data_IF_788092210545
#
_entry.id   IF_788092210545
#
_cell.length_a   1.000
_cell.length_b   1.000
_cell.length_c   1.000
_cell.angle_alpha   90.00
_cell.angle_beta   90.00
_cell.angle_gamma   90.00
#
_symmetry.space_group_name_H-M   'P 1'
#
loop_
_entity.id
_entity.type
_entity.pdbx_description
1 polymer ?
#
# COMPACT_ATOMS: atom_id res chain seq x y z
N UNK A 1 0.89 8.59 15.11
CA UNK A 1 1.94 7.83 14.97
C UNK A 1 3.04 8.05 16.04
N UNK A 2 2.92 7.40 17.37
CA UNK A 2 3.81 7.35 18.66
C UNK A 2 5.24 6.36 17.60
N UNK A 3 6.04 7.27 17.79
CA UNK A 3 7.38 7.22 17.25
C UNK A 3 8.45 8.67 17.26
N UNK A 4 9.57 8.59 17.05
CA UNK A 4 10.11 9.61 16.88
C UNK A 4 10.28 10.18 15.38
N UNK A 5 10.08 11.23 15.32
CA UNK A 5 10.06 12.44 13.61
C UNK A 5 11.94 12.64 13.80
N UNK A 6 12.11 12.73 12.66
CA UNK A 6 13.84 12.57 12.30
C UNK A 6 13.00 14.07 11.57
N UNK A 7 14.61 15.01 11.54
CA UNK A 7 14.32 16.06 11.09
C UNK A 7 13.98 16.19 9.50
N UNK A 8 14.17 15.19 9.14
CA UNK A 8 13.81 15.17 7.28
C UNK A 8 12.29 14.61 7.12
N UNK A 9 11.63 14.42 8.12
CA UNK A 9 10.11 14.26 8.40
C UNK A 9 10.23 12.89 8.29
N UNK A 10 11.20 12.12 8.43
CA UNK A 10 10.65 10.68 8.53
C UNK A 10 10.61 10.08 9.43
N UNK A 11 10.24 9.45 10.09
CA UNK A 11 9.21 8.68 11.51
C UNK A 11 10.28 7.27 11.61
N UNK A 12 10.66 7.16 12.79
CA UNK A 12 10.86 5.82 13.47
C UNK A 12 9.91 5.05 13.87
N UNK A 13 9.35 4.26 13.45
CA UNK A 13 7.72 3.31 14.29
C UNK A 13 8.27 1.92 14.55
N UNK A 14 7.45 1.82 15.29
CA UNK A 14 7.37 0.04 15.18
C UNK A 14 6.10 -0.10 14.97
N UNK A 15 6.08 -1.46 13.81
CA UNK A 15 4.66 -1.89 13.72
C UNK A 15 4.91 -3.00 14.10
N UNK A 16 3.39 -3.83 13.94
CA UNK A 16 3.26 -5.54 14.05
C UNK A 16 2.32 -5.76 12.53
N UNK A 17 2.41 -6.98 12.16
CA UNK A 17 2.18 -7.58 11.25
C UNK A 17 2.86 -8.63 10.96
N UNK A 18 2.57 -9.25 9.40
CA UNK A 18 2.48 -10.22 9.07
C UNK A 18 3.60 -10.37 7.80
N UNK A 19 4.77 -10.21 7.78
CA UNK A 19 5.61 -10.45 6.83
C UNK A 19 5.57 -11.23 5.34
N UNK A 20 5.67 -11.24 4.05
CA UNK A 20 5.32 -11.85 3.15
C UNK A 20 6.83 -11.57 2.37
N UNK A 21 7.43 -12.94 2.31
CA UNK A 21 8.76 -13.21 1.72
C UNK A 21 8.74 -12.52 0.48
N UNK A 22 9.42 -11.58 0.49
CA UNK A 22 9.88 -11.29 -1.46
C UNK A 22 11.16 -11.89 -1.53
N UNK A 23 12.45 -10.98 -1.90
CA UNK A 23 13.45 -10.98 -2.78
C UNK A 23 14.53 -10.07 -3.49
N UNK A 24 15.44 -10.74 -3.94
CA UNK A 24 16.47 -9.34 -3.99
C UNK A 24 16.61 -8.82 -5.34
N UNK A 25 16.16 -7.48 -5.13
CA UNK A 25 16.19 -6.72 -6.81
C UNK A 25 17.72 -6.07 -6.61
N UNK A 26 17.98 -6.80 -8.33
CA UNK A 26 19.17 -6.56 -8.69
C UNK A 26 20.29 -5.32 -9.05
N UNK A 27 19.29 -4.74 -9.59
CA UNK A 27 19.40 -3.53 -10.10
C UNK A 27 19.28 -1.91 -9.26
N UNK A 28 18.45 -2.10 -8.45
CA UNK A 28 18.35 -1.11 -7.10
C UNK A 28 18.88 -2.57 -6.18
N UNK A 29 20.10 -2.41 -5.79
CA UNK A 29 19.98 -2.93 -4.49
C UNK A 29 19.87 -3.30 -3.36
N UNK A 30 18.63 -4.05 -3.22
CA UNK A 30 17.72 -3.78 -2.14
C UNK A 30 17.32 -5.57 -1.97
N UNK A 31 16.78 -5.61 -0.78
CA UNK A 31 16.04 -7.01 -0.97
C UNK A 31 14.33 -6.13 0.12
N UNK A 32 13.28 -7.06 -0.80
CA UNK A 32 11.79 -6.33 -0.87
C UNK A 32 11.37 -7.34 0.05
N UNK A 33 10.63 -6.86 1.03
CA UNK A 33 9.12 -7.96 1.59
C UNK A 33 8.08 -7.34 1.54
N UNK A 34 6.79 -7.62 1.49
CA UNK A 34 5.94 -7.15 1.88
C UNK A 34 5.57 -7.54 3.25
N UNK A 35 4.61 -6.69 3.34
CA UNK A 35 4.18 -6.40 5.26
C UNK A 35 2.68 -6.14 5.01
N UNK A 36 2.07 -6.86 5.98
CA UNK A 36 0.78 -6.60 6.16
C UNK A 36 0.61 -6.26 7.44
N UNK A 37 0.42 -4.83 8.08
CA UNK A 37 0.22 -4.61 9.56
C UNK A 37 -0.88 -5.09 9.77
N UNK A 38 -0.63 -5.14 11.26
CA UNK A 38 -1.89 -5.72 12.13
C UNK A 38 -2.81 -4.84 12.43
N UNK A 39 -4.13 -4.74 12.12
CA UNK A 39 -5.29 -3.68 12.19
C UNK A 39 -5.22 -3.28 13.54
N UNK A 40 -5.04 -4.30 14.72
CA UNK A 40 -5.51 -4.34 16.26
C UNK A 40 -3.89 -3.03 16.52
N UNK A 41 -3.30 -3.48 15.94
CA UNK A 41 -2.04 -2.66 16.04
C UNK A 41 -2.06 -1.25 15.58
N UNK A 42 -2.34 -0.99 14.65
CA UNK A 42 -2.90 0.28 14.02
C UNK A 42 -4.02 1.17 14.66
N UNK A 43 -4.89 0.31 14.91
CA UNK A 43 -6.11 0.71 16.10
C UNK A 43 -5.12 1.67 17.25
N UNK A 44 -4.76 0.76 17.83
CA UNK A 44 -4.22 0.74 19.36
C UNK A 44 -2.89 2.09 18.94
N UNK A 45 -2.09 2.54 17.85
CA UNK A 45 -1.46 3.42 17.71
C UNK A 45 -2.03 4.82 16.99
N UNK A 46 -3.26 4.52 17.04
CA UNK A 46 -4.25 5.50 16.20
C UNK A 46 -4.14 5.94 15.30
N UNK A 47 -3.77 5.03 14.22
CA UNK A 47 -3.65 5.38 12.54
C UNK A 47 -4.77 5.27 12.50
N UNK A 48 -5.03 6.20 11.15
CA UNK A 48 -6.24 6.50 10.09
C UNK A 48 -5.47 5.51 9.20
N UNK A 49 -6.67 4.54 9.10
CA UNK A 49 -6.41 3.70 8.32
C UNK A 49 -6.56 4.44 6.48
N UNK A 50 -7.24 5.24 6.59
CA UNK A 50 -7.83 5.89 5.55
C UNK A 50 -6.26 7.06 4.96
N UNK A 51 -5.73 7.24 5.95
CA UNK A 51 -4.58 8.59 5.50
C UNK A 51 -3.00 7.69 5.21
N UNK A 52 -3.00 6.28 5.81
CA UNK A 52 -2.02 5.60 5.81
C UNK A 52 -1.49 4.77 4.92
N UNK A 53 -2.62 3.80 4.75
CA UNK A 53 -2.70 3.30 3.11
C UNK A 53 -3.01 4.35 1.67
N UNK A 54 -1.99 4.48 0.96
CA UNK A 54 -1.82 5.38 0.13
C UNK A 54 -2.42 5.06 -1.51
N UNK A 55 -2.74 5.87 -2.61
CA UNK A 55 -3.39 5.12 -3.75
C UNK A 55 -1.98 4.42 -4.40
N UNK A 56 -0.84 4.89 -4.02
CA UNK A 56 0.49 4.14 -4.98
C UNK A 56 0.16 2.55 -4.37
N UNK A 57 0.11 2.44 -2.59
CA UNK A 57 0.06 0.88 -2.10
C UNK A 57 -1.29 0.05 -3.02
N UNK A 58 -2.19 1.00 -3.25
CA UNK A 58 -3.40 -0.09 -3.90
C UNK A 58 -3.52 -0.31 -5.72
N UNK A 59 -2.50 0.92 -6.29
CA UNK A 59 -2.25 0.35 -7.49
C UNK A 59 -1.29 -0.06 -7.83
N UNK A 60 -0.35 0.04 -7.64
CA UNK A 60 1.14 -0.81 -7.05
C UNK A 60 0.59 -2.35 -7.91
N UNK A 61 -0.31 -2.69 -7.39
CA UNK A 61 -0.37 -4.46 -8.02
C UNK A 61 -0.80 -4.81 -9.30
N UNK A 62 -1.21 -3.55 -9.99
CA UNK A 62 -1.53 -3.23 -11.08
C UNK A 62 -0.44 -3.73 -12.42
N UNK A 63 0.99 -4.04 -11.89
CA UNK A 63 2.01 -4.71 -13.45
C UNK A 63 1.42 -5.96 -13.56
N UNK A 64 0.44 -6.88 -13.30
CA UNK A 64 -0.11 -7.19 -13.59
C UNK A 64 -1.04 -7.79 -14.90
N UNK A 65 -1.65 -6.64 -14.69
CA UNK A 65 -2.63 -6.44 -15.80
C UNK A 65 -3.89 -6.40 -15.16
N UNK A 66 -5.07 -5.21 -15.84
CA UNK A 66 -6.53 -4.96 -15.79
C UNK A 66 -7.16 -3.91 -15.85
N UNK A 67 -7.77 -2.98 -15.34
CA UNK A 67 -8.16 -1.80 -15.40
C UNK A 67 -7.59 -0.50 -14.54
N UNK A 68 -6.19 0.63 -15.06
CA UNK A 68 -5.51 1.20 -14.45
C UNK A 68 -6.27 1.82 -13.49
N UNK A 69 -7.50 2.36 -14.10
CA UNK A 69 -8.30 3.72 -13.65
C UNK A 69 -9.37 3.00 -12.24
N UNK A 70 -8.90 1.91 -12.11
CA UNK A 70 -10.10 0.76 -11.18
C UNK A 70 -9.15 0.06 -10.20
N UNK A 71 -8.21 0.31 -9.46
CA UNK A 71 -7.38 -1.17 -9.00
C UNK A 71 -8.13 -1.24 -7.72
N UNK A 72 -8.00 -2.24 -7.42
CA UNK A 72 -8.11 -2.64 -6.26
C UNK A 72 -6.43 -3.95 -5.63
N UNK A 73 -6.00 -3.95 -4.15
CA UNK A 73 -5.14 -4.58 -3.96
C UNK A 73 -5.26 -5.29 -2.32
N UNK A 74 -4.79 -6.45 -1.81
CA UNK A 74 -4.64 -6.50 -0.55
C UNK A 74 -3.18 -5.62 -0.11
N UNK A 75 -3.70 -4.93 1.39
CA UNK A 75 -2.89 -3.93 1.71
C UNK A 75 -1.72 -4.41 2.60
N UNK A 76 -0.23 -4.35 1.36
CA UNK A 76 1.13 -4.49 1.69
C UNK A 76 1.93 -3.26 1.92
N UNK A 77 2.38 -2.96 3.14
CA UNK A 77 3.83 -1.77 2.78
C UNK A 77 4.71 -2.27 2.68
N UNK A 78 5.72 -2.12 1.54
CA UNK A 78 6.78 -2.30 0.84
C UNK A 78 8.10 -2.24 2.25
N UNK A 79 8.78 -3.13 2.75
CA UNK A 79 9.66 -3.27 3.34
C UNK A 79 11.15 -3.76 2.41
N UNK A 80 11.96 -2.44 2.55
CA UNK A 80 13.03 -2.43 1.54
C UNK A 80 14.18 -2.56 2.39
N UNK A 81 14.87 -3.73 2.63
CA UNK A 81 16.86 -3.38 3.05
C UNK A 81 17.43 -3.23 1.89
N UNK A 82 18.10 -2.33 2.24
CA UNK A 82 18.87 -1.56 1.29
C UNK A 82 20.55 -2.81 1.26
N UNK A 83 21.23 -2.75 0.47
CA UNK A 83 22.35 -3.21 0.32
C UNK A 83 23.24 -2.09 -0.26
N UNK A 84 24.69 -2.22 -0.12
CA UNK A 84 25.10 -0.98 -0.41
C UNK A 84 26.15 -2.05 -1.82
N UNK A 85 26.29 -1.67 -2.65
CA UNK A 85 27.02 -1.96 -3.81
C UNK A 85 28.44 -1.55 -4.18
N UNK A 86 29.05 -2.13 -4.27
CA UNK A 86 30.71 -2.32 -4.20
C UNK A 86 31.72 -1.69 -5.62
N UNK A 87 30.20 -1.69 -6.72
CA UNK A 87 31.02 -0.92 -7.56
C UNK A 87 30.29 0.70 -7.72
N UNK A 88 30.20 1.18 -7.00
CA UNK A 88 29.43 2.55 -7.02
C UNK A 88 30.75 3.78 -5.92
N UNK A 89 31.66 3.83 -6.69
CA UNK A 89 32.70 4.67 -6.12
C UNK A 89 32.49 5.95 -5.32
N UNK A 90 31.37 5.83 -5.53
CA UNK A 90 30.82 8.02 -5.28
C UNK A 90 30.25 7.62 -3.59
N UNK A 91 30.64 7.52 -2.75
CA UNK A 91 29.65 7.63 -1.38
C UNK A 91 30.71 7.44 -0.11
N UNK A 92 29.97 7.34 1.27
CA UNK A 92 30.49 7.10 2.14
C UNK A 92 31.49 6.03 2.12
N UNK A 93 32.60 5.63 3.31
CA UNK A 93 32.95 4.14 2.80
C UNK A 93 32.03 3.37 3.82
N UNK A 94 31.78 2.16 3.31
CA UNK A 94 30.72 0.98 3.28
C UNK A 94 30.87 1.23 4.91
N UNK A 95 29.84 0.47 6.03
CA UNK A 95 30.44 0.47 7.41
C UNK A 95 31.40 -0.96 7.74
N UNK A 96 32.55 -1.01 8.29
CA UNK A 96 33.20 -2.12 8.57
C UNK A 96 32.70 -3.56 9.21
N UNK A 97 31.09 -3.43 9.94
CA UNK A 97 30.31 -4.54 10.29
C UNK A 97 29.50 -5.01 8.98
N UNK A 98 29.21 -4.07 8.01
CA UNK A 98 28.46 -5.01 6.70
C UNK A 98 29.18 -5.93 5.87
N UNK A 99 28.77 -7.05 5.51
CA UNK A 99 28.85 -8.37 4.89
C UNK A 99 28.48 -8.67 3.43
N UNK A 100 29.14 -9.20 2.56
CA UNK A 100 28.43 -10.01 1.39
C UNK A 100 28.01 -11.35 2.06
N UNK A 101 27.31 -11.68 0.84
CA UNK A 101 26.70 -13.10 1.06
C UNK A 101 26.35 -14.25 -0.19
N UNK A 102 26.62 -14.98 -0.25
CA UNK A 102 27.34 -15.99 -1.32
C UNK A 102 25.94 -15.76 -2.60
N UNK A 103 24.75 -15.64 -1.72
CA UNK A 103 23.31 -14.92 -2.71
C UNK A 103 23.53 -13.60 -3.31
N UNK A 104 24.45 -12.91 -3.21
CA UNK A 104 24.74 -11.43 -3.54
C UNK A 104 26.18 -10.77 -3.50
N UNK A 105 27.04 -11.48 -4.49
CA UNK A 105 28.23 -11.13 -4.74
C UNK A 105 28.24 -9.63 -5.26
N UNK A 106 28.94 -8.80 -4.35
CA UNK A 106 29.28 -7.43 -4.77
C UNK A 106 28.25 -6.17 -4.02
N UNK A 107 27.58 -6.83 -2.97
CA UNK A 107 26.71 -6.50 -2.68
C UNK A 107 26.75 -6.29 -0.89
N UNK A 108 27.14 -5.63 -0.09
CA UNK A 108 27.59 -5.09 1.30
C UNK A 108 26.11 -5.35 2.05
N UNK A 109 25.40 -6.00 2.62
CA UNK A 109 24.26 -5.97 3.86
C UNK A 109 24.81 -5.62 5.05
N UNK A 110 23.75 -4.69 6.00
CA UNK A 110 23.51 -4.72 7.57
C UNK A 110 23.62 -5.84 8.10
N UNK A 111 22.84 -7.02 7.14
CA UNK A 111 22.37 -7.64 7.63
C UNK A 111 22.14 -9.34 6.87
N UNK A 112 21.70 -10.44 6.98
CA UNK A 112 21.35 -11.32 5.73
C UNK A 112 19.48 -10.98 5.39
N UNK A 113 19.33 -10.46 4.92
CA UNK A 113 18.15 -10.45 4.85
C UNK A 113 17.02 -11.62 4.23
N UNK A 114 17.83 -12.48 3.85
CA UNK A 114 17.30 -13.88 3.26
C UNK A 114 17.32 -14.59 4.86
N UNK A 115 17.96 -14.21 5.90
CA UNK A 115 17.74 -15.02 7.33
C UNK A 115 17.86 -13.74 8.13
N UNK A 116 17.10 -12.68 8.19
CA UNK A 116 17.46 -11.38 9.06
C UNK A 116 17.23 -12.01 11.04
N UNK A 117 16.99 -13.47 11.00
CA UNK A 117 17.02 -13.86 12.47
C UNK A 117 17.92 -15.26 12.52
N UNK A 118 18.83 -15.17 11.41
CA UNK A 118 19.94 -15.92 11.07
C UNK A 118 18.95 -17.47 11.01
N UNK A 119 18.06 -17.47 10.11
CA UNK A 119 16.93 -18.07 10.06
C UNK A 119 16.13 -18.04 9.07
N UNK A 120 15.84 -18.58 7.86
CA UNK A 120 14.17 -18.33 6.96
C UNK A 120 13.21 -18.10 7.60
N UNK A 121 12.96 -17.12 7.59
CA UNK A 121 11.64 -16.30 7.84
C UNK A 121 10.55 -16.66 7.21
N UNK A 122 9.57 -17.69 8.05
CA UNK A 122 8.03 -18.19 7.26
C UNK A 122 7.55 -17.20 6.50
N UNK A 123 6.86 -17.36 5.58
CA UNK A 123 6.16 -16.80 4.94
C UNK A 123 4.65 -16.44 5.53
N UNK A 124 4.22 -15.24 6.18
CA UNK A 124 2.98 -14.77 6.80
C UNK A 124 3.13 -15.04 8.30
N UNK A 125 4.74 -15.21 9.30
CA UNK A 125 5.78 -14.98 9.95
C UNK A 125 4.44 -14.01 10.84
N UNK A 126 4.32 -13.39 12.29
CA UNK A 126 4.16 -12.74 12.66
C UNK A 126 5.14 -11.91 13.66
N UNK A 127 5.98 -10.49 13.39
CA UNK A 127 6.77 -9.95 13.49
C UNK A 127 6.61 -8.66 14.02
N UNK A 128 7.29 -7.98 14.91
CA UNK A 128 7.54 -6.37 14.73
C UNK A 128 8.82 -6.20 14.14
N UNK A 129 8.56 -4.75 13.51
CA UNK A 129 8.87 -4.32 12.80
C UNK A 129 9.24 -2.79 13.41
N UNK A 130 11.12 -2.47 13.45
CA UNK A 130 11.20 -1.42 13.90
C UNK A 130 11.90 -0.63 12.95
N UNK A 131 11.97 0.92 12.29
CA UNK A 131 12.21 1.42 10.77
C UNK A 131 11.97 2.78 10.46
N UNK A 132 12.54 3.47 9.55
CA UNK A 132 12.01 4.47 9.30
C UNK A 132 10.85 4.24 8.11
N UNK A 133 9.74 4.72 8.58
CA UNK A 133 8.49 4.80 8.04
C UNK A 133 8.42 6.06 7.31
N UNK A 134 8.59 5.68 5.55
CA UNK A 134 8.52 6.58 4.55
C UNK A 134 7.19 6.83 3.84
N UNK A 135 6.80 8.13 3.20
CA UNK A 135 6.03 8.30 2.15
C UNK A 135 6.51 8.52 0.94
N UNK A 136 7.14 7.01 0.12
CA UNK A 136 7.69 7.60 -1.02
C UNK A 136 7.25 7.94 -1.99
N UNK A 137 8.52 9.03 -2.77
CA UNK A 137 7.47 9.22 -4.31
C UNK A 137 6.80 8.35 -5.13
N UNK A 138 5.82 8.34 -5.76
CA UNK A 138 5.21 7.74 -6.48
C UNK A 138 6.25 6.96 -7.57
N UNK A 139 5.92 5.59 -8.15
CA UNK A 139 7.20 5.09 -8.57
C UNK A 139 6.56 4.74 -9.87
N UNK A 140 6.13 5.94 -10.60
CA UNK A 140 5.66 5.83 -11.94
C UNK A 140 6.66 5.63 -12.87
N UNK A 141 7.75 4.47 -12.32
CA UNK A 141 8.80 4.09 -13.54
C UNK A 141 8.61 4.01 -14.90
N UNK A 142 9.52 3.93 -16.10
CA UNK A 142 9.75 4.12 -16.88
C UNK A 142 9.09 2.61 -17.50
N UNK A 143 8.87 2.11 -16.99
CA UNK A 143 7.94 0.42 -17.13
C UNK A 143 6.61 0.36 -17.11
N UNK A 144 5.87 1.29 -16.18
CA UNK A 144 4.56 1.00 -16.20
C UNK A 144 3.56 1.34 -17.87
N UNK A 145 2.68 0.12 -17.88
CA UNK A 145 2.22 1.06 -18.95
C UNK A 145 1.52 2.56 -19.36
N UNK A 146 1.32 2.65 -19.94
CA UNK A 146 0.51 4.06 -20.82
C UNK A 146 -0.68 4.45 -19.68
N UNK A 147 -1.38 3.46 -19.67
CA UNK A 147 -2.90 3.48 -19.19
C UNK A 147 -2.45 3.33 -17.78
N UNK A 148 -1.30 3.21 -17.01
CA UNK A 148 -0.94 3.25 -15.26
C UNK A 148 -0.89 4.67 -15.47
N UNK A 149 0.11 5.32 -16.04
CA UNK A 149 0.30 6.65 -15.97
C UNK A 149 -0.28 7.66 -16.39
N UNK A 150 -1.11 7.17 -17.17
CA UNK A 150 -2.16 7.95 -17.16
C UNK A 150 -2.67 8.15 -15.95
N UNK A 151 -3.39 6.85 -15.26
CA UNK A 151 -4.36 7.08 -14.14
C UNK A 151 -3.81 7.43 -13.07
N UNK A 152 -2.10 7.40 -13.06
CA UNK A 152 -0.96 8.15 -11.74
C UNK A 152 -1.08 9.52 -12.01
N UNK A 153 -1.48 10.09 -13.25
CA UNK A 153 -1.34 11.31 -13.57
C UNK A 153 -2.36 12.48 -13.13
N UNK A 154 -3.49 11.37 -12.97
CA UNK A 154 -4.84 11.91 -12.60
C UNK A 154 -4.75 12.30 -10.95
N UNK A 155 -4.78 11.28 -10.72
CA UNK A 155 -4.65 10.81 -9.01
C UNK A 155 -3.23 12.01 -8.63
N UNK A 156 -2.26 12.19 -9.25
CA UNK A 156 -1.51 13.56 -9.05
C UNK A 156 -1.79 14.78 -9.16
N UNK A 157 -2.68 15.17 -9.94
CA UNK A 157 -3.48 16.20 -10.38
C UNK A 157 -2.12 16.77 -10.74
N UNK A 158 -1.99 18.47 -9.54
CA UNK A 158 -1.04 19.75 -9.62
C UNK A 158 -0.14 19.56 -8.50
N UNK A 159 -0.23 18.27 -7.55
CA UNK A 159 1.10 18.37 -6.73
C UNK A 159 2.13 17.79 -7.23
N UNK A 160 3.18 18.32 -6.29
CA UNK A 160 4.53 18.14 -6.74
C UNK A 160 4.78 17.09 -6.78
N UNK A 161 5.49 16.01 -7.25
CA UNK A 161 5.85 14.60 -7.27
C UNK A 161 6.49 14.47 -5.72
N UNK A 162 7.51 15.96 -5.36
CA UNK A 162 8.34 15.76 -4.30
C UNK A 162 6.77 16.06 -2.76
N UNK A 163 5.86 16.36 -2.69
CA UNK A 163 4.99 16.64 -1.62
C UNK A 163 4.43 15.23 -0.90
N UNK A 164 4.45 15.73 0.33
CA UNK A 164 3.62 14.90 0.74
C UNK A 164 2.72 14.32 0.70
N UNK A 165 1.82 15.15 0.38
CA UNK A 165 0.33 15.47 -0.09
C UNK A 165 -0.26 14.42 -1.58
N UNK A 166 1.04 14.15 -2.16
CA UNK A 166 0.35 13.88 -3.36
C UNK A 166 -0.39 12.19 -3.32
N UNK A 167 -1.43 11.87 -3.96
CA UNK A 167 -1.73 11.03 -3.80
C UNK A 167 -1.17 9.50 -4.41
N UNK A 168 -0.77 9.50 -5.50
CA UNK A 168 -0.19 8.37 -5.78
C UNK A 168 1.49 8.10 -4.94
N UNK A 169 1.75 8.47 -3.68
CA UNK A 169 2.80 7.89 -2.90
C UNK A 169 2.52 6.87 -2.49
N UNK A 170 3.28 6.11 -1.88
CA UNK A 170 3.32 4.82 -1.25
C UNK A 170 4.23 4.54 0.22
N UNK A 171 3.37 3.90 1.16
CA UNK A 171 3.85 4.01 2.11
C UNK A 171 4.73 2.96 2.63
N UNK A 172 5.98 3.54 2.57
CA UNK A 172 6.42 2.06 3.13
C UNK A 172 7.78 2.34 4.08
N UNK A 173 8.60 1.46 4.12
CA UNK A 173 9.46 0.83 5.37
C UNK A 173 11.06 1.31 4.63
N UNK A 174 11.84 2.22 4.94
CA UNK A 174 13.06 2.19 4.10
C UNK A 174 13.95 2.90 5.00
N UNK A 175 14.61 2.24 5.31
CA UNK A 175 14.81 0.91 5.85
C UNK A 175 14.49 0.38 7.16
N UNK A 176 14.06 -1.16 7.43
CA UNK A 176 13.77 -1.49 8.27
C UNK A 176 15.01 -2.10 9.11
N UNK A 177 15.68 -1.29 10.24
CA UNK A 177 15.99 -1.92 11.17
C UNK A 177 16.16 -2.95 12.06
N UNK A 178 14.97 -2.97 12.43
CA UNK A 178 14.75 -4.82 12.70
C UNK A 178 13.51 -5.39 12.11
N UNK A 179 13.33 -6.79 12.38
CA UNK A 179 12.54 -7.55 11.56
C UNK A 179 12.70 -9.00 12.62
N UNK A 180 11.42 -9.07 14.07
CA UNK A 180 11.49 -9.94 14.65
C UNK A 180 10.37 -10.61 15.06
N UNK A 181 10.34 -11.99 14.65
CA UNK A 181 9.36 -12.77 14.88
C UNK A 181 8.88 -12.63 16.57
N UNK A 182 7.29 -12.77 16.38
CA UNK A 182 6.89 -12.01 18.21
C UNK A 182 6.10 -13.75 18.59
N UNK A 183 6.29 -13.94 19.75
CA UNK A 183 5.73 -15.07 20.59
C UNK A 183 4.97 -14.39 21.31
N UNK A 184 3.31 -15.19 21.53
CA UNK A 184 3.09 -15.80 20.60
C UNK A 184 2.97 -15.50 19.28
N UNK A 185 2.67 -16.38 18.54
CA UNK A 185 2.23 -16.45 17.21
C UNK A 185 1.11 -15.57 16.83
N UNK A 186 1.01 -14.90 15.95
CA UNK A 186 -0.64 -14.73 15.91
C UNK A 186 -1.06 -14.86 14.31
N UNK A 187 -2.14 -15.83 13.98
CA UNK A 187 -2.89 -16.24 12.68
C UNK A 187 -3.59 -14.41 12.19
N UNK A 188 -2.95 -13.67 11.43
CA UNK A 188 -4.49 -12.77 10.97
C UNK A 188 -5.87 -13.64 10.46
N UNK A 189 -6.72 -12.95 10.88
CA UNK A 189 -8.08 -12.95 11.19
C UNK A 189 -9.00 -11.46 10.25
N UNK A 190 -8.09 -10.50 9.87
CA UNK A 190 -8.45 -9.54 9.66
C UNK A 190 -7.82 -9.23 8.25
N UNK A 191 -8.50 -9.08 6.99
CA UNK A 191 -8.14 -8.46 5.92
C UNK A 191 -8.33 -7.05 5.55
N UNK A 192 -6.96 -6.56 4.92
CA UNK A 192 -6.90 -4.96 4.64
C UNK A 192 -6.90 -5.04 3.08
N UNK A 193 -8.19 -4.60 2.81
CA UNK A 193 -7.88 -4.19 0.96
C UNK A 193 -8.36 -2.57 0.87
N UNK A 194 -7.51 -2.29 -0.02
CA UNK A 194 -7.49 -1.02 -0.61
C UNK A 194 -8.13 -0.64 -2.09
N UNK A 195 -9.02 -0.11 -2.52
CA UNK A 195 -10.18 0.31 -3.94
C UNK A 195 -9.55 1.86 -3.69
N UNK A 196 -9.44 1.64 -5.21
CA UNK A 196 -9.18 3.03 -6.02
C UNK A 196 -9.71 3.13 -7.34
N UNK A 197 -10.39 4.42 -7.80
CA UNK A 197 -11.56 4.80 -9.02
C UNK A 197 -11.07 5.95 -9.07
N UNK A 198 -10.95 5.87 -10.40
CA UNK A 198 -10.34 7.68 -11.00
C UNK A 198 -11.31 7.83 -12.34
N UNK A 199 -11.74 8.84 -12.36
CA UNK A 199 -12.43 9.14 -13.51
C UNK A 199 -12.01 10.38 -14.32
N UNK A 200 -11.61 10.22 -16.02
CA UNK A 200 -10.49 11.61 -16.13
C UNK A 200 -11.73 12.78 -16.38
N UNK A 201 -11.22 13.62 -16.28
CA UNK A 201 -11.74 15.16 -16.83
C UNK A 201 -10.69 15.77 -18.06
N UNK A 202 -11.38 16.47 -19.07
CA UNK A 202 -11.14 16.14 -20.30
C UNK A 202 -11.13 17.78 -20.32
N UNK A 203 -10.13 18.85 -20.54
CA UNK A 203 -10.15 19.92 -20.96
C UNK A 203 -10.94 20.95 -21.43
N UNK A 204 -11.01 20.36 -22.90
CA UNK A 204 -11.45 20.60 -24.46
C UNK A 204 -13.03 19.30 -24.65
N UNK A 205 -12.94 18.44 -23.74
CA UNK A 205 -14.03 17.26 -23.97
C UNK A 205 -15.39 17.92 -23.00
N UNK A 206 -16.66 18.19 -23.95
CA UNK A 206 -17.86 18.63 -23.12
C UNK A 206 -18.07 17.43 -22.41
N UNK A 207 -18.06 16.51 -22.50
CA UNK A 207 -18.73 15.25 -21.96
C UNK A 207 -17.91 14.80 -20.93
N UNK A 208 -18.54 14.24 -19.72
CA UNK A 208 -18.79 13.78 -18.49
C UNK A 208 -18.08 12.09 -18.75
N UNK A 209 -16.83 12.00 -18.02
CA UNK A 209 -16.29 10.28 -18.18
C UNK A 209 -16.82 9.78 -17.31
N UNK A 210 -17.09 8.41 -16.94
CA UNK A 210 -17.39 7.78 -16.24
C UNK A 210 -16.65 6.13 -15.82
N UNK A 211 -16.08 6.49 -14.77
CA UNK A 211 -15.63 5.03 -14.20
C UNK A 211 -16.53 4.26 -12.99
N UNK A 212 -16.02 3.33 -12.95
CA UNK A 212 -17.45 2.23 -12.06
C UNK A 212 -16.15 1.19 -11.96
N UNK A 213 -16.21 0.35 -10.53
CA UNK A 213 -15.76 -0.44 -10.46
C UNK A 213 -16.76 -1.32 -8.84
N UNK A 214 -16.89 -2.81 -9.15
CA UNK A 214 -17.61 -3.87 -8.16
C UNK A 214 -16.97 -4.71 -8.20
N UNK A 215 -16.97 -5.16 -6.81
CA UNK A 215 -16.23 -6.71 -6.44
C UNK A 215 -16.85 -7.07 -5.56
N UNK A 216 -16.40 -8.31 -5.32
CA UNK A 216 -16.73 -9.52 -4.22
C UNK A 216 -15.42 -9.48 -3.23
N UNK A 217 -15.38 -9.07 -1.82
CA UNK A 217 -14.60 -8.82 -1.14
C UNK A 217 -15.01 -9.94 0.43
N UNK A 218 -13.97 -10.57 0.59
CA UNK A 218 -14.31 -11.27 1.44
C UNK A 218 -13.02 -12.01 2.69
N UNK A 219 -13.48 -12.35 3.97
CA UNK A 219 -12.76 -12.10 4.74
C UNK A 219 -11.61 -13.04 5.07
N UNK A 220 -10.08 -13.36 5.29
CA UNK A 220 -9.21 -14.64 5.28
C UNK A 220 -9.58 -15.80 6.10
N UNK A 221 -9.42 -16.49 5.53
CA UNK A 221 -9.76 -17.96 5.75
C UNK A 221 -11.20 -18.39 5.22
N UNK A 222 -11.16 -19.53 6.56
CA UNK A 222 -12.41 -20.14 6.08
C UNK A 222 -13.78 -19.77 6.79
N UNK A 223 -14.87 -19.89 5.88
CA UNK A 223 -15.72 -19.15 7.08
C UNK A 223 -16.36 -19.99 8.02
N UNK A 224 -16.41 -19.64 9.83
CA UNK A 224 -16.37 -20.21 10.51
C UNK A 224 -18.04 -20.28 10.73
N UNK A 225 -18.45 -21.61 11.05
CA UNK A 225 -20.13 -22.53 11.52
C UNK A 225 -20.56 -21.02 12.23
N UNK A 226 -21.70 -20.47 11.67
CA UNK A 226 -22.86 -19.90 11.91
C UNK A 226 -22.33 -18.45 11.52
N UNK A 227 -21.05 -17.52 11.31
CA UNK A 227 -20.58 -16.18 11.02
C UNK A 227 -20.82 -15.91 9.95
N UNK A 228 -20.67 -14.76 9.90
CA UNK A 228 -20.96 -13.59 8.51
C UNK A 228 -20.19 -13.16 7.90
N UNK A 229 -19.65 -12.47 6.95
CA UNK A 229 -19.20 -11.54 6.58
C UNK A 229 -18.92 -10.12 7.38
N UNK A 230 -18.15 -9.54 7.71
CA UNK A 230 -18.61 -7.91 7.80
C UNK A 230 -17.17 -7.20 7.67
N UNK A 231 -17.65 -5.77 7.32
CA UNK A 231 -16.62 -5.10 6.79
C UNK A 231 -16.59 -3.24 7.28
N UNK A 232 -15.65 -3.20 6.99
CA UNK A 232 -15.57 -1.22 7.55
C UNK A 232 -14.99 -0.44 6.61
N UNK A 233 -15.35 0.16 6.19
CA UNK A 233 -15.01 1.12 5.25
C UNK A 233 -14.61 2.89 5.62
N UNK A 234 -13.24 2.61 5.12
CA UNK A 234 -12.63 4.11 5.54
C UNK A 234 -12.21 4.88 4.44
N UNK A 235 -12.90 6.17 3.88
CA UNK A 235 -13.20 6.91 2.78
C UNK A 235 -11.73 7.64 3.05
N UNK A 236 -10.74 7.16 2.21
CA UNK A 236 -9.30 8.21 1.73
C UNK A 236 -9.71 9.82 1.48
N UNK A 237 -9.04 10.81 2.36
CA UNK A 237 -8.98 12.28 2.06
C UNK A 237 -8.70 12.30 0.35
N UNK A 238 -7.91 11.58 -0.26
CA UNK A 238 -8.02 12.00 -1.77
C UNK A 238 -9.34 11.54 -2.51
N UNK A 239 -10.09 11.06 -1.67
CA UNK A 239 -11.92 11.11 -2.26
C UNK A 239 -12.49 12.32 -2.91
N UNK A 240 -12.69 12.54 -4.42
CA UNK A 240 -14.04 13.88 -4.54
C UNK A 240 -15.02 13.29 -4.38
N UNK A 241 -15.27 13.82 -3.29
CA UNK A 241 -17.23 13.22 -2.85
C UNK A 241 -17.83 14.19 -3.92
N UNK A 242 -17.94 15.01 -4.33
CA UNK A 242 -19.20 15.40 -5.58
C UNK A 242 -18.85 14.88 -6.76
N UNK A 243 -18.01 14.13 -6.90
CA UNK A 243 -17.52 13.32 -7.82
C UNK A 243 -17.92 11.50 -7.98
N UNK A 244 -18.82 11.37 -6.56
CA UNK A 244 -19.93 10.07 -6.52
C UNK A 244 -20.88 9.70 -7.22
N UNK A 245 -21.45 9.46 -8.03
CA UNK A 245 -22.59 9.04 -8.40
C UNK A 245 -23.28 7.93 -8.33
N UNK A 246 -22.72 7.12 -8.23
CA UNK A 246 -23.15 5.47 -7.31
C UNK A 246 -22.50 5.63 -6.42
N UNK A 247 -23.21 4.88 -5.44
CA UNK A 247 -22.23 4.52 -4.33
C UNK A 247 -22.91 4.87 -2.79
N UNK A 248 -23.04 4.45 -1.79
CA UNK A 248 -23.81 4.56 -0.58
C UNK A 248 -25.28 5.87 -0.77
N UNK A 249 -26.27 5.49 0.22
CA UNK A 249 -27.48 6.54 -0.12
C UNK A 249 -26.72 7.61 0.10
N UNK A 250 -25.80 8.29 1.09
CA UNK A 250 -24.86 9.89 1.12
C UNK A 250 -24.15 10.02 0.25
N UNK A 251 -23.70 9.55 -1.12
CA UNK A 251 -22.60 9.73 -1.79
C UNK A 251 -21.26 10.18 -1.29
N UNK A 252 -21.29 9.72 0.50
CA UNK A 252 -19.69 9.91 0.85
C UNK A 252 -19.01 8.36 0.78
N UNK A 253 -19.40 7.49 0.25
CA UNK A 253 -18.55 6.18 0.51
C UNK A 253 -19.52 5.07 -0.57
N UNK A 254 -18.89 4.31 -0.97
CA UNK A 254 -19.09 2.76 -1.57
C UNK A 254 -20.36 2.29 -1.05
N UNK A 255 -21.25 1.57 -2.07
CA UNK A 255 -22.60 0.97 -2.03
C UNK A 255 -22.04 -0.41 -1.42
N UNK A 256 -22.16 -0.93 0.03
CA UNK A 256 -21.92 -1.95 0.32
C UNK A 256 -22.87 -3.11 0.56
N UNK A 257 -22.84 -4.06 0.07
CA UNK A 257 -24.27 -5.57 0.24
C UNK A 257 -23.57 -6.34 0.90
N UNK A 258 -23.55 -6.75 2.07
CA UNK A 258 -23.08 -7.59 3.27
C UNK A 258 -24.23 -9.17 2.66
N UNK A 259 -23.33 -9.92 2.35
CA UNK A 259 -23.85 -11.61 2.30
C UNK A 259 -23.06 -12.02 3.21
N UNK A 260 -23.53 -13.61 3.34
CA UNK A 260 -23.05 -14.65 4.11
C UNK A 260 -21.75 -14.72 4.51
N UNK A 261 -20.88 -15.22 2.84
CA UNK A 261 -19.63 -15.26 2.93
C UNK A 261 -18.32 -14.36 2.45
N UNK A 262 -19.53 -13.01 1.61
CA UNK A 262 -18.92 -12.25 1.06
C UNK A 262 -19.20 -10.66 1.40
N UNK A 263 -18.77 -9.60 0.81
CA UNK A 263 -19.55 -8.34 0.89
C UNK A 263 -19.06 -7.81 -0.64
N UNK A 264 -20.15 -7.36 -1.49
CA UNK A 264 -19.86 -6.72 -2.48
C UNK A 264 -19.76 -5.22 -2.25
N UNK A 265 -18.88 -4.53 -3.01
CA UNK A 265 -18.65 -3.26 -3.07
C UNK A 265 -18.91 -2.41 -4.47
N UNK A 266 -19.60 -1.63 -4.51
CA UNK A 266 -19.82 -0.69 -5.60
C UNK A 266 -19.38 0.26 -5.58
N UNK A 267 -18.80 1.50 -6.44
CA UNK A 267 -18.44 2.85 -6.56
C UNK A 267 -18.87 3.05 -7.59
N UNK A 268 -19.18 4.12 -8.05
CA UNK A 268 -19.02 4.87 -9.31
C UNK A 268 -18.39 6.48 -9.52
N UNK A 269 -17.75 6.70 -10.53
CA UNK A 269 -17.35 8.46 -10.54
C UNK A 269 -17.61 8.95 -11.10
N UNK A 270 -17.67 10.31 -11.51
CA UNK A 270 -17.43 11.13 -12.58
C UNK A 270 -16.35 12.01 -12.48
N UNK A 271 -15.38 11.90 -13.76
CA UNK A 271 -15.12 13.02 -14.16
C UNK A 271 -16.00 14.15 -15.04
N UNK A 272 -15.48 15.23 -14.81
CA UNK A 272 -16.00 16.32 -15.47
C UNK A 272 -16.04 16.75 -17.04
N UNK A 273 -16.53 17.01 -17.94
CA UNK A 273 -16.24 17.62 -18.99
C UNK A 273 -15.96 18.86 -18.46
N UNK A 274 -14.95 19.91 -19.89
CA UNK A 274 -14.60 21.43 -19.64
C UNK A 274 -14.28 21.80 -18.94
N UNK A 275 -12.99 22.03 -18.46
CA UNK A 275 -11.89 22.03 -17.14
C UNK A 275 -12.87 21.64 -16.04
N UNK A 276 -13.07 20.32 -15.90
CA UNK A 276 -14.34 20.15 -14.70
C UNK A 276 -12.73 19.46 -14.00
N UNK A 277 -13.56 18.93 -13.06
CA UNK A 277 -12.42 18.14 -11.84
C UNK A 277 -12.25 16.97 -12.38
N UNK A 278 -11.48 15.67 -12.22
CA UNK A 278 -11.35 14.86 -12.21
C UNK A 278 -12.47 13.65 -10.95
N UNK A 279 -12.87 12.65 -11.41
CA UNK A 279 -13.78 11.82 -10.36
C UNK A 279 -12.28 11.19 -9.55
N UNK A 280 -12.42 11.09 -8.54
CA UNK A 280 -11.96 10.46 -7.78
C UNK A 280 -12.51 9.74 -6.43
N UNK A 281 -12.31 8.06 -6.14
CA UNK A 281 -12.78 7.41 -5.15
C UNK A 281 -11.62 6.45 -4.42
N UNK A 282 -10.96 6.33 -3.39
CA UNK A 282 -10.30 5.66 -2.46
C UNK A 282 -11.22 5.12 -1.45
N UNK A 283 -11.00 4.42 -0.82
CA UNK A 283 -11.92 3.28 -0.10
C UNK A 283 -10.53 2.17 0.82
N UNK A 284 -10.27 2.09 2.00
CA UNK A 284 -9.91 0.76 2.80
C UNK A 284 -10.82 0.44 3.07
N UNK A 285 -10.86 -1.14 3.35
CA UNK A 285 -12.21 -1.60 3.85
C UNK A 285 -11.25 -3.03 4.32
N UNK A 286 -11.96 -3.09 5.87
CA UNK A 286 -11.38 -4.14 7.13
C UNK A 286 -12.10 -5.00 6.85
N UNK A 287 -12.02 -6.30 6.64
CA UNK A 287 -12.86 -7.70 6.44
C UNK A 287 -12.70 -8.60 7.39
N UNK A 288 -13.84 -8.95 8.27
CA UNK A 288 -13.07 -10.12 9.31
C UNK A 288 -14.99 -11.12 9.63
N UNK A 289 -14.50 -12.51 9.85
CA UNK A 289 -15.71 -13.47 10.05
C UNK A 289 -16.22 -12.81 11.64
N UNK A 290 -17.82 -12.38 11.61
CA UNK A 290 -18.72 -11.71 12.89
C UNK A 290 -19.41 -12.93 13.76
#
# INVERSE_FOLDING_TARGET
MPGITLPNGNQIVELRGWIHVGGPNLHDPDFSYGFTPDPEWLDYLGVDLATFVKVGDICNGYMGGGDAHACQNDFHIKLEVNGWPLAQPRGPAVPDDWQEYPWSPGIKWPFDPAAPTGGSLPDQCYVRISGSLVTDTPHNNHYASPDYQDAMTIWQGIEAMTSAREPGRWTEMHPPDIIEPLDPPKTPTVRLVGIAVVARSFALNPLDTYKEYTTDLAPLGQRPPGKKAFVKEFVGPETVFGSIVEGNGGLNGARITIYDDHVNVHVKVVGRGFNGTPGKFKGVYELWWG
#
